data_IF_183793967525
#
_entry.id   IF_183793967525
#
_cell.length_a   1.000
_cell.length_b   1.000
_cell.length_c   1.000
_cell.angle_alpha   90.00
_cell.angle_beta   90.00
_cell.angle_gamma   90.00
#
_symmetry.space_group_name_H-M   'P 1'
#
loop_
_entity.id
_entity.type
_entity.pdbx_description
1 polymer ?
#
# COMPACT_ATOMS: atom_id res chain seq x y z
N UNK A 1 -16.99 42.05 5.48
CA UNK A 1 -17.48 40.54 4.58
C UNK A 1 -15.73 40.03 4.74
N UNK A 2 -15.30 39.23 5.56
CA UNK A 2 -14.08 38.79 5.40
C UNK A 2 -14.06 37.53 4.10
N UNK A 3 -13.29 37.37 3.23
CA UNK A 3 -13.19 35.86 2.61
C UNK A 3 -12.15 35.15 3.68
N UNK A 4 -12.75 33.93 3.65
CA UNK A 4 -11.84 32.79 4.42
C UNK A 4 -11.44 31.90 2.77
N UNK A 5 -9.80 32.05 3.21
CA UNK A 5 -9.19 31.05 1.78
C UNK A 5 -9.64 29.29 2.78
N UNK A 6 -10.30 29.09 1.60
CA UNK A 6 -9.83 27.70 1.72
C UNK A 6 -8.78 26.75 2.03
N UNK A 7 -8.43 25.81 2.84
CA UNK A 7 -7.23 24.63 3.05
C UNK A 7 -6.88 24.32 1.59
N UNK A 8 -5.84 24.45 1.20
CA UNK A 8 -4.97 24.34 0.52
C UNK A 8 -4.52 22.56 0.70
N UNK A 9 -5.31 21.72 -0.01
CA UNK A 9 -4.99 20.36 0.62
C UNK A 9 -3.40 19.82 0.69
N UNK A 10 -2.74 19.84 1.55
CA UNK A 10 -1.75 19.81 2.04
C UNK A 10 -0.67 18.14 1.17
N UNK A 11 0.23 18.68 -0.05
CA UNK A 11 0.27 17.79 -1.07
C UNK A 11 1.15 16.83 -0.38
N UNK A 12 0.62 15.14 0.18
CA UNK A 12 1.14 14.11 0.53
C UNK A 12 2.18 13.69 -0.45
N UNK A 13 3.24 13.55 0.08
CA UNK A 13 4.71 13.22 -0.63
C UNK A 13 4.27 11.55 -0.85
N UNK A 14 4.26 11.75 -2.06
CA UNK A 14 3.97 10.33 -2.30
C UNK A 14 5.24 9.32 -2.42
N UNK A 15 5.23 8.39 -1.89
CA UNK A 15 6.49 7.25 -1.28
C UNK A 15 6.03 6.41 -2.17
N UNK A 16 7.65 6.54 -3.29
CA UNK A 16 6.94 5.45 -4.28
C UNK A 16 8.15 4.03 -3.72
N UNK A 17 6.61 2.85 -3.22
CA UNK A 17 7.50 1.88 -2.56
C UNK A 17 7.57 0.69 -4.53
N UNK A 18 8.65 0.97 -4.20
CA UNK A 18 8.81 -0.46 -5.21
C UNK A 18 9.08 -1.91 -4.88
N UNK A 19 8.57 -2.82 -5.64
CA UNK A 19 9.29 -3.93 -5.23
C UNK A 19 11.17 -4.50 -5.60
N UNK A 20 11.86 -4.23 -4.19
CA UNK A 20 13.24 -4.54 -4.80
C UNK A 20 13.13 -5.89 -4.10
N UNK A 21 13.95 -7.00 -4.83
CA UNK A 21 13.91 -8.11 -4.85
C UNK A 21 14.96 -8.30 -3.43
N UNK A 22 14.06 -9.38 -2.79
CA UNK A 22 15.09 -9.94 -1.36
C UNK A 22 16.02 -9.63 -1.45
N UNK A 23 16.83 -10.02 -0.04
CA UNK A 23 18.63 -10.50 -0.28
C UNK A 23 18.82 -11.74 -0.20
N UNK A 24 20.13 -12.63 -0.69
CA UNK A 24 20.16 -14.06 -0.49
C UNK A 24 19.48 -14.41 1.09
N UNK A 25 19.02 -15.48 1.23
CA UNK A 25 18.51 -16.24 1.85
C UNK A 25 17.10 -15.25 2.96
N UNK A 26 16.51 -14.19 2.20
CA UNK A 26 15.67 -13.55 2.30
C UNK A 26 14.34 -13.86 1.81
N UNK A 27 12.89 -13.90 2.33
CA UNK A 27 11.44 -14.08 2.15
C UNK A 27 10.92 -12.77 2.46
N UNK A 28 10.98 -12.12 1.20
CA UNK A 28 10.06 -10.68 1.38
C UNK A 28 8.39 -11.38 1.05
N UNK A 29 7.60 -10.97 2.10
CA UNK A 29 6.19 -11.12 2.39
C UNK A 29 5.54 -9.76 2.38
N UNK A 30 4.38 -9.46 0.60
CA UNK A 30 3.61 -8.70 0.18
C UNK A 30 2.28 -8.68 0.93
N UNK A 31 1.42 -7.97 2.07
CA UNK A 31 -0.43 -8.42 2.16
C UNK A 31 -0.58 -7.50 1.72
N UNK A 32 -2.20 -7.88 1.49
CA UNK A 32 -3.05 -6.82 1.56
C UNK A 32 -4.77 -7.27 1.74
N UNK A 33 -5.14 -6.67 2.37
CA UNK A 33 -6.59 -6.95 2.97
C UNK A 33 -7.71 -6.05 2.03
N UNK A 34 -8.55 -6.99 1.50
CA UNK A 34 -9.93 -6.32 0.65
C UNK A 34 -10.88 -6.61 1.15
N UNK A 35 -11.96 -5.27 1.27
CA UNK A 35 -13.23 -5.97 2.00
C UNK A 35 -13.96 -4.92 0.95
N UNK A 36 -15.68 -5.59 0.81
CA UNK A 36 -16.44 -5.29 0.08
C UNK A 36 -17.40 -4.69 0.69
N UNK A 37 -17.60 -3.39 1.17
CA UNK A 37 -18.76 -2.69 1.45
C UNK A 37 -20.30 -3.21 1.41
N UNK A 38 -20.40 -3.70 0.86
CA UNK A 38 -21.79 -4.57 0.26
C UNK A 38 -22.73 -5.82 0.82
N UNK A 39 -21.65 -6.67 1.53
CA UNK A 39 -21.30 -7.87 1.69
C UNK A 39 -20.82 -8.30 2.45
N UNK A 40 -20.25 -7.78 3.29
CA UNK A 40 -20.10 -7.79 4.66
C UNK A 40 -18.90 -8.81 4.54
N UNK A 41 -18.15 -9.68 3.69
CA UNK A 41 -16.86 -10.16 3.23
C UNK A 41 -15.59 -9.15 3.44
N UNK A 42 -14.85 -9.98 3.77
CA UNK A 42 -13.61 -9.29 4.23
C UNK A 42 -12.55 -10.25 3.66
N UNK A 43 -11.10 -10.32 3.07
CA UNK A 43 -10.82 -11.13 3.16
C UNK A 43 -9.06 -10.03 2.85
N UNK A 44 -8.10 -11.59 3.51
CA UNK A 44 -6.71 -11.12 3.49
C UNK A 44 -6.13 -11.81 2.27
N UNK A 45 -4.88 -11.02 2.19
CA UNK A 45 -3.93 -12.36 0.88
C UNK A 45 -2.64 -11.63 1.07
N UNK A 46 -1.79 -12.61 0.46
CA UNK A 46 -0.22 -12.07 -0.41
C UNK A 46 0.33 -12.67 -0.65
N UNK A 47 1.70 -12.52 -1.30
CA UNK A 47 2.42 -13.17 -1.98
C UNK A 47 3.97 -13.43 -0.96
N UNK A 48 4.89 -14.27 -1.34
CA UNK A 48 6.08 -14.67 -0.96
C UNK A 48 7.27 -14.77 -1.48
N UNK A 49 8.12 -13.26 -2.21
CA UNK A 49 8.94 -13.37 -2.65
C UNK A 49 10.24 -13.77 -2.37
N UNK A 50 10.90 -14.88 -2.89
CA UNK A 50 12.59 -15.49 -2.50
C UNK A 50 13.18 -14.65 -3.32
N UNK A 51 14.37 -14.57 -3.41
CA UNK A 51 15.72 -13.86 -3.76
C UNK A 51 15.76 -13.82 -5.06
N UNK A 52 14.82 -14.99 -5.88
CA UNK A 52 15.01 -14.56 -7.26
C UNK A 52 13.56 -13.91 -7.57
N UNK A 53 13.24 -13.09 -7.10
CA UNK A 53 12.37 -12.03 -7.22
C UNK A 53 10.98 -12.60 -7.76
N UNK A 54 10.72 -14.22 -7.75
CA UNK A 54 9.42 -13.75 -8.13
C UNK A 54 8.42 -14.69 -6.77
#
# INVERSE_FOLDING_TARGET
MQLRFGSVPQHKETIHVHLKRPLEGWIKRNNDGACKGNNESSGCGGVFHNSDGC
#
